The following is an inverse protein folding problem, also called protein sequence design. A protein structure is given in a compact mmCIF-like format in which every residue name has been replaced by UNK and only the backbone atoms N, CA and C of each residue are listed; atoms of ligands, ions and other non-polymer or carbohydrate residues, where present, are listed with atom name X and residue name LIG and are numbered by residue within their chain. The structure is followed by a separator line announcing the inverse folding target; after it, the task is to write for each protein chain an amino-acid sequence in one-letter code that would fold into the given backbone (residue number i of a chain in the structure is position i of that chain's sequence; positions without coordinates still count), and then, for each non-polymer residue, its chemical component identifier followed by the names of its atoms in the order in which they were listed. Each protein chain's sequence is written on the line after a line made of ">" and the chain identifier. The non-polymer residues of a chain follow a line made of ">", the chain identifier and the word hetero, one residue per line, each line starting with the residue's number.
data_IF_860201196389
#
_entry.id   IF_860201196389
#
_cell.length_a   1.000
_cell.length_b   1.000
_cell.length_c   1.000
_cell.angle_alpha   90.00
_cell.angle_beta   90.00
_cell.angle_gamma   90.00
#
_symmetry.space_group_name_H-M   'P 1'
#
loop_
_entity.id
_entity.type
_entity.pdbx_description
1 polymer ?
#
# COMPACT_ATOMS: atom_id res chain seq x y z
N UNK A 1 -4.31 -6.10 9.13
CA UNK A 1 -2.97 -5.23 8.30
C UNK A 1 -3.47 -4.98 6.49
N UNK A 2 -3.49 -3.72 6.69
CA UNK A 2 -3.95 -3.59 4.47
C UNK A 2 -3.12 -4.53 3.69
N UNK A 3 -1.85 -5.24 3.92
CA UNK A 3 -1.08 -6.22 2.81
C UNK A 3 -1.67 -7.90 3.33
N UNK A 4 -2.53 -7.68 4.94
CA UNK A 4 -3.40 -9.27 5.08
C UNK A 4 -4.29 -9.34 4.01
N UNK A 5 -4.80 -8.16 3.41
CA UNK A 5 -6.15 -8.22 2.98
C UNK A 5 -7.01 -7.52 4.12
N UNK A 6 -6.95 -7.43 5.13
CA UNK A 6 -8.22 -8.11 6.14
C UNK A 6 -8.45 -5.62 6.67
N UNK A 7 -7.57 -5.47 6.51
CA UNK A 7 -7.55 -3.78 6.26
C UNK A 7 -7.69 -3.21 5.06
N UNK A 8 -7.72 -1.64 5.35
CA UNK A 8 -7.79 -0.80 4.05
C UNK A 8 -6.60 0.51 4.14
N UNK A 9 -6.38 1.45 2.97
CA UNK A 9 -5.12 2.04 3.29
C UNK A 9 -6.77 3.47 3.92
N UNK A 10 -5.59 4.41 3.58
CA UNK A 10 -6.04 6.31 4.23
C UNK A 10 -7.13 6.30 3.21
N UNK A 11 -7.64 5.79 2.23
CA UNK A 11 -8.94 6.07 1.23
C UNK A 11 -10.09 5.12 1.22
N UNK A 12 -9.75 4.13 2.34
CA UNK A 12 -10.51 2.86 2.24
C UNK A 12 -10.76 2.13 1.65
N UNK A 13 -9.82 1.98 0.63
CA UNK A 13 -9.61 0.61 -0.39
C UNK A 13 -9.44 -0.41 0.12
N UNK A 14 -9.59 -1.89 -0.18
CA UNK A 14 -8.70 -2.93 0.27
C UNK A 14 -7.64 -2.87 -0.68
N UNK A 15 -7.33 -4.02 -0.18
CA UNK A 15 -6.28 -4.45 -1.36
C UNK A 15 -6.85 -5.21 -2.79
N UNK A 16 -7.52 -5.83 -2.53
CA UNK A 16 -8.16 -6.36 -3.76
C UNK A 16 -8.75 -5.50 -4.32
N UNK A 17 -9.18 -4.65 -4.16
CA UNK A 17 -9.61 -3.28 -4.76
C UNK A 17 -8.78 -2.27 -5.78
N UNK A 18 -7.66 -2.58 -5.26
CA UNK A 18 -5.74 -1.58 -5.74
C UNK A 18 -5.66 -2.62 -6.65
N UNK A 19 -5.41 -4.14 -6.44
CA UNK A 19 -4.96 -4.67 -6.79
C UNK A 19 -5.84 -4.81 -8.36
N UNK A 20 -7.21 -4.65 -8.47
CA UNK A 20 -7.86 -4.98 -9.81
C UNK A 20 -8.11 -3.28 -10.28
N UNK A 21 -7.47 -2.16 -10.07
CA UNK A 21 -6.94 -0.87 -10.89
C UNK A 21 -6.65 -1.34 -12.79
N UNK A 22 -7.52 -0.46 -13.57
CA UNK A 22 -7.18 -0.44 -14.49
C UNK A 22 -6.32 0.88 -14.51
N UNK A 23 -5.51 0.70 -15.65
CA UNK A 23 -4.22 1.19 -16.80
C UNK A 23 -4.75 2.69 -15.91
N UNK A 24 -5.79 3.49 -16.58
CA UNK A 24 -6.71 4.83 -16.03
C UNK A 24 -6.41 5.04 -14.94
N UNK A 25 -6.68 4.73 -13.75
CA UNK A 25 -6.44 4.26 -12.29
C UNK A 25 -4.97 4.55 -12.20
N UNK A 26 -4.34 3.56 -12.57
CA UNK A 26 -2.86 3.70 -12.18
C UNK A 26 -1.79 4.92 -12.86
N UNK A 27 -2.51 5.01 -13.91
CA UNK A 27 -1.47 6.58 -14.33
C UNK A 27 -2.38 7.55 -13.74
N UNK A 28 -3.68 8.09 -13.08
CA UNK A 28 -4.24 9.10 -12.67
C UNK A 28 -3.85 9.13 -11.04
N UNK A 29 -3.35 7.93 -10.46
CA UNK A 29 -3.44 7.95 -8.94
C UNK A 29 -1.99 7.35 -8.68
N UNK A 30 -1.75 7.56 -7.38
CA UNK A 30 -0.02 6.43 -7.38
C UNK A 30 -0.07 7.08 -5.43
N UNK A 31 -1.16 7.27 -5.32
CA UNK A 31 -1.21 7.07 -3.13
C UNK A 31 -1.50 5.89 -2.68
N UNK A 32 -1.92 4.71 -3.49
CA UNK A 32 -1.23 3.29 -3.09
C UNK A 32 -0.26 2.54 -3.62
N UNK A 33 0.56 3.17 -3.99
CA UNK A 33 2.49 3.02 -4.26
C UNK A 33 2.90 2.28 -2.97
N UNK A 34 3.10 3.17 -2.12
CA UNK A 34 3.81 3.08 -0.47
C UNK A 34 2.73 1.84 0.08
N UNK A 35 1.40 1.26 0.07
CA UNK A 35 0.56 0.71 0.45
C UNK A 35 0.82 -0.79 0.06
N UNK A 36 1.27 -0.85 -1.34
CA UNK A 36 1.25 -2.31 -1.68
C UNK A 36 2.94 -2.56 -1.29
N UNK A 37 3.90 -0.83 -1.33
CA UNK A 37 5.53 -1.65 -1.37
C UNK A 37 5.90 -0.42 -0.24
N UNK A 38 5.64 -0.92 1.12
CA UNK A 38 6.07 -0.11 1.73
C UNK A 38 7.53 0.35 2.12
N UNK A 39 7.72 1.13 2.46
CA UNK A 39 9.60 1.64 3.24
C UNK A 39 9.56 1.51 4.34
N UNK A 40 10.71 1.08 4.61
CA UNK A 40 11.32 1.25 5.65
C UNK A 40 11.55 2.43 7.09
N UNK A 41 10.96 3.56 6.13
CA UNK A 41 10.91 4.88 6.66
C UNK A 41 9.36 5.37 6.36
N UNK A 42 9.08 6.83 7.12
CA UNK A 42 7.82 7.23 6.80
C UNK A 42 7.85 8.07 5.77
N UNK A 43 6.96 7.12 4.73
CA UNK A 43 6.89 8.25 3.34
C UNK A 43 5.96 9.37 4.01
N UNK A 44 7.00 10.68 2.91
CA UNK A 44 6.50 12.08 2.85
C UNK A 44 5.37 12.43 1.73
N UNK A 45 4.96 11.32 0.86
CA UNK A 45 4.42 11.28 -0.05
C UNK A 45 2.96 10.85 0.37
N UNK A 46 2.85 9.99 0.77
CA UNK A 46 1.57 8.70 1.51
C UNK A 46 1.75 8.75 2.54
N UNK A 47 1.45 9.90 3.31
CA UNK A 47 0.85 9.76 5.16
C UNK A 47 0.21 8.21 5.54
N UNK A 48 0.40 7.39 6.17
CA UNK A 48 -0.35 6.36 6.90
C UNK A 48 0.08 5.26 5.90
N UNK A 49 0.49 5.43 5.26
CA UNK A 49 1.12 3.92 5.04
C UNK A 49 1.76 3.20 5.71
N UNK A 50 1.82 2.33 5.81
CA UNK A 50 2.75 1.16 6.57
C UNK A 50 4.15 1.35 6.70
N UNK A 51 4.92 1.48 7.80
CA UNK A 51 6.43 1.58 7.68
C UNK A 51 6.89 0.27 7.83
N UNK A 52 7.17 -0.39 7.53
CA UNK A 52 7.76 -2.09 7.71
C UNK A 52 9.72 -1.91 7.80
N UNK A 53 10.29 -2.67 9.03
CA UNK A 53 11.25 -3.02 9.18
C UNK A 53 11.43 -3.98 8.05
N UNK A 54 12.47 -4.42 7.75
CA UNK A 54 13.51 -5.25 6.86
C UNK A 54 13.02 -6.79 6.98
N UNK A 55 13.40 -6.77 8.41
CA UNK A 55 12.17 -8.55 8.45
C UNK A 55 11.18 -8.75 8.71
N UNK A 56 10.18 -7.52 8.45
CA UNK A 56 8.66 -7.59 8.23
C UNK A 56 8.61 -7.45 6.97
N UNK A 57 9.20 -7.02 5.66
CA UNK A 57 9.48 -7.10 4.45
C UNK A 57 9.18 -8.48 3.93
N UNK A 58 10.43 -9.07 4.55
CA UNK A 58 10.78 -10.42 4.10
C UNK A 58 9.88 -11.55 4.40
N UNK A 59 9.32 -10.91 5.28
CA UNK A 59 7.98 -11.99 5.81
C UNK A 59 6.77 -12.06 5.23
N UNK A 60 6.38 -11.26 3.77
CA UNK A 60 5.59 -10.85 3.15
C UNK A 60 6.31 -11.46 1.67
N UNK A 61 5.30 -12.87 1.40
CA UNK A 61 5.61 -12.94 0.16
C UNK A 61 4.45 -12.93 -0.59
#
# INVERSE_FOLDING_TARGET
>A
MFLTGEGHDHRGRFLADVLAFDNAILERSHDYIQWLFPLPEASRFSAGAPVLSHEEIALIR
#
